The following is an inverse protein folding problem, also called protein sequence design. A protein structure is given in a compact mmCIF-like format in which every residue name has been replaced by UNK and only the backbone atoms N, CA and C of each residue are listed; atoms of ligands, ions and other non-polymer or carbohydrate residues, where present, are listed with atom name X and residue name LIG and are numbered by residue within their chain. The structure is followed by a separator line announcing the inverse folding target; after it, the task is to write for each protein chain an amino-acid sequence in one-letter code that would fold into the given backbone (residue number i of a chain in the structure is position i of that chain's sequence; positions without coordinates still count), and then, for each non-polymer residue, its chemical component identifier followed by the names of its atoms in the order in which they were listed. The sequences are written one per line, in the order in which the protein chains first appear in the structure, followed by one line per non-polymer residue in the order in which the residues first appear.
data_IF_602428015210
#
_entry.id   IF_602428015210
#
_cell.length_a   1.000
_cell.length_b   1.000
_cell.length_c   1.000
_cell.angle_alpha   90.00
_cell.angle_beta   90.00
_cell.angle_gamma   90.00
#
_symmetry.space_group_name_H-M   'P 1'
#
loop_
_entity.id
_entity.type
_entity.pdbx_description
1 polymer ?
#
# COMPACT_ATOMS: atom_id res chain seq x y z
N UNK A 1 18.07 -33.14 -6.82
CA UNK A 1 19.02 -32.35 -7.86
C UNK A 1 19.19 -31.14 -7.37
N UNK A 2 20.75 -30.95 -7.59
CA UNK A 2 21.48 -30.03 -7.11
C UNK A 2 21.41 -29.01 -8.11
N UNK A 3 21.47 -27.49 -8.22
CA UNK A 3 21.32 -26.86 -9.16
C UNK A 3 22.23 -26.97 -10.26
N UNK A 4 23.24 -27.28 -9.54
CA UNK A 4 25.03 -27.12 -10.65
C UNK A 4 25.01 -28.56 -11.11
N UNK A 5 23.80 -28.96 -11.38
CA UNK A 5 23.93 -30.69 -12.00
C UNK A 5 22.93 -30.48 -13.29
N UNK A 6 21.90 -29.15 -13.07
CA UNK A 6 21.42 -28.95 -14.42
C UNK A 6 21.62 -28.84 -15.49
N UNK A 7 21.02 -29.85 -16.37
CA UNK A 7 21.54 -29.82 -17.56
C UNK A 7 20.26 -28.89 -18.70
N UNK A 8 21.03 -28.68 -19.63
CA UNK A 8 19.87 -27.76 -21.14
C UNK A 8 18.61 -28.98 -21.25
N UNK A 9 18.73 -29.72 -21.29
CA UNK A 9 18.12 -31.03 -21.19
C UNK A 9 16.80 -31.59 -20.45
N UNK A 10 17.17 -31.39 -19.22
CA UNK A 10 16.10 -31.19 -17.89
C UNK A 10 15.31 -29.52 -18.08
N UNK A 11 16.10 -28.43 -18.79
CA UNK A 11 15.10 -27.29 -18.82
C UNK A 11 13.66 -27.45 -20.08
N UNK A 12 14.62 -28.08 -21.13
CA UNK A 12 13.58 -28.55 -22.43
C UNK A 12 12.74 -29.57 -21.85
N UNK A 13 12.83 -30.48 -21.11
CA UNK A 13 11.80 -31.44 -20.79
C UNK A 13 10.86 -30.99 -19.98
N UNK A 14 10.60 -29.74 -19.40
CA UNK A 14 9.38 -28.88 -18.71
C UNK A 14 8.72 -27.64 -19.32
N UNK A 15 9.44 -27.56 -20.44
CA UNK A 15 9.17 -26.36 -21.62
C UNK A 15 7.62 -26.74 -21.86
N UNK A 16 6.99 -28.09 -22.24
CA UNK A 16 5.82 -28.14 -22.66
C UNK A 16 4.96 -27.85 -21.19
N UNK A 17 5.22 -28.09 -19.96
CA UNK A 17 4.40 -27.90 -18.98
C UNK A 17 4.71 -26.46 -18.60
N UNK A 18 5.08 -26.23 -18.69
CA UNK A 18 5.35 -24.14 -18.34
C UNK A 18 4.69 -23.67 -19.25
N UNK A 19 4.59 -24.20 -20.90
CA UNK A 19 3.89 -23.31 -21.70
C UNK A 19 2.63 -23.91 -21.36
N UNK A 20 1.55 -24.72 -21.09
CA UNK A 20 0.56 -25.48 -20.78
C UNK A 20 -0.08 -24.28 -19.32
N UNK A 21 0.84 -23.88 -18.52
CA UNK A 21 0.44 -23.37 -17.41
C UNK A 21 0.66 -21.85 -18.03
N UNK A 22 1.40 -21.32 -18.84
CA UNK A 22 1.46 -19.97 -18.67
C UNK A 22 0.93 -18.89 -18.65
N UNK A 23 -0.71 -18.94 -18.81
CA UNK A 23 -1.95 -18.27 -18.50
C UNK A 23 -2.16 -18.28 -16.91
N UNK A 24 -2.10 -19.06 -16.53
CA UNK A 24 -1.82 -19.56 -14.55
C UNK A 24 -1.05 -18.96 -14.39
N UNK A 25 0.12 -19.39 -14.22
CA UNK A 25 0.87 -18.25 -14.12
C UNK A 25 1.48 -16.69 -14.11
N UNK A 26 1.25 -16.66 -15.40
CA UNK A 26 0.58 -14.80 -15.44
C UNK A 26 -0.20 -14.21 -14.63
N UNK A 27 -1.95 -14.99 -14.23
CA UNK A 27 -2.85 -14.42 -13.21
C UNK A 27 -1.82 -14.56 -11.95
N UNK A 28 -1.31 -15.15 -11.78
CA UNK A 28 -0.70 -15.84 -10.90
C UNK A 28 -0.20 -14.35 -9.73
N UNK A 29 0.77 -14.41 -10.92
CA UNK A 29 2.01 -12.75 -11.06
C UNK A 29 1.18 -11.40 -10.84
N UNK A 30 -0.04 -11.32 -11.59
CA UNK A 30 -0.68 -10.45 -11.66
C UNK A 30 -1.30 -10.37 -10.04
N UNK A 31 -1.93 -10.95 -9.64
CA UNK A 31 -2.84 -11.16 -8.28
C UNK A 31 -0.94 -10.99 -7.40
N UNK A 32 -0.19 -11.80 -7.21
CA UNK A 32 0.72 -11.23 -6.43
C UNK A 32 1.39 -10.07 -6.41
N UNK A 33 1.20 -9.24 -7.26
CA UNK A 33 1.92 -7.64 -7.70
C UNK A 33 0.49 -6.83 -6.89
N UNK A 34 -0.86 -7.46 -7.46
CA UNK A 34 -1.98 -6.58 -6.53
C UNK A 34 -1.97 -6.50 -5.44
N UNK A 35 -1.53 -7.70 -4.58
CA UNK A 35 -1.35 -7.60 -3.08
C UNK A 35 -0.20 -7.04 -2.53
N UNK A 36 1.52 -6.91 -3.31
CA UNK A 36 2.36 -5.71 -2.75
C UNK A 36 1.79 -4.75 -3.15
N UNK A 37 1.38 -4.56 -3.55
CA UNK A 37 0.61 -2.93 -4.18
C UNK A 37 -0.34 -2.13 -2.85
N UNK A 38 -1.01 -3.53 -2.25
CA UNK A 38 -1.88 -2.97 -1.53
C UNK A 38 -1.23 -2.90 0.27
N UNK A 39 0.08 -4.49 0.47
CA UNK A 39 0.63 -3.79 1.51
C UNK A 39 1.90 -2.70 1.54
N UNK A 40 1.91 -2.27 0.02
CA UNK A 40 2.84 -0.83 0.42
C UNK A 40 1.62 0.15 0.84
N UNK A 41 0.97 0.57 0.37
CA UNK A 41 -0.19 1.37 0.55
C UNK A 41 -0.64 1.47 2.08
N UNK A 42 -0.77 0.46 2.79
CA UNK A 42 -1.33 -0.04 3.94
C UNK A 42 -0.13 0.30 4.59
N UNK A 43 1.15 -0.03 4.37
CA UNK A 43 2.67 0.40 5.19
C UNK A 43 2.33 2.06 4.89
N UNK A 44 2.29 2.84 4.14
CA UNK A 44 2.18 4.03 4.04
C UNK A 44 1.69 4.58 5.22
N UNK A 45 0.06 4.12 5.06
CA UNK A 45 -0.80 4.29 5.88
C UNK A 45 -0.11 4.54 7.52
N UNK A 46 0.01 3.47 7.88
CA UNK A 46 0.77 3.21 9.17
C UNK A 46 1.86 4.22 9.64
N UNK A 47 2.81 4.28 8.20
CA UNK A 47 3.42 5.24 8.51
C UNK A 47 2.94 6.90 8.98
N UNK A 48 2.11 7.26 8.08
CA UNK A 48 1.60 8.42 8.20
C UNK A 48 1.07 8.67 9.03
N UNK A 49 0.08 7.71 10.09
CA UNK A 49 -0.73 7.61 11.35
C UNK A 49 0.46 7.78 11.99
N UNK A 50 1.23 7.13 12.37
CA UNK A 50 2.06 7.17 13.56
C UNK A 50 3.10 8.99 13.43
N UNK A 51 2.39 9.38 12.76
CA UNK A 51 3.94 10.97 11.94
C UNK A 51 2.23 12.17 11.84
N UNK A 52 1.16 11.55 11.77
CA UNK A 52 0.07 12.48 11.53
C UNK A 52 0.06 13.56 13.14
N UNK A 53 0.58 15.02 12.89
CA UNK A 53 0.44 15.29 14.33
C UNK A 53 -0.81 17.35 13.90
N UNK A 54 -1.27 17.61 14.57
CA UNK A 54 -1.98 19.16 14.56
C UNK A 54 -1.20 20.01 14.45
N UNK A 55 -1.39 20.92 13.08
CA UNK A 55 -0.89 21.84 13.45
C UNK A 55 -1.60 23.09 14.13
N UNK A 56 -0.75 23.31 16.00
CA UNK A 56 -1.56 24.30 16.37
C UNK A 56 -0.34 25.77 16.69
N UNK A 57 -1.87 26.88 16.28
CA UNK A 57 -1.36 28.02 16.72
C UNK A 57 -2.40 28.65 17.95
N UNK A 58 -1.41 29.36 19.04
CA UNK A 58 -1.59 30.19 20.18
C UNK A 58 -2.79 31.32 19.36
N UNK A 59 -4.09 31.31 19.91
CA UNK A 59 -5.01 31.96 20.22
C UNK A 59 -5.47 32.41 21.74
N UNK A 60 -5.64 33.62 21.63
CA UNK A 60 -6.24 34.34 23.29
C UNK A 60 -7.55 35.10 23.38
N UNK A 61 -8.64 34.39 23.99
CA UNK A 61 -9.56 34.41 23.76
C UNK A 61 -10.01 36.03 24.63
N UNK A 62 -11.29 36.14 24.26
CA UNK A 62 -11.76 37.76 25.38
C UNK A 62 -11.30 37.77 26.95
N UNK A 63 -11.58 35.89 27.32
CA UNK A 63 -11.15 36.05 28.74
C UNK A 63 -9.69 35.74 28.86
N UNK A 64 -9.00 36.35 28.44
CA UNK A 64 -7.32 36.48 28.39
C UNK A 64 -6.95 34.82 28.45
N UNK A 65 -7.43 34.20 27.98
CA UNK A 65 -7.13 32.57 28.40
C UNK A 65 -6.88 31.80 26.92
N UNK A 66 -5.26 31.66 26.85
CA UNK A 66 -5.08 30.89 25.91
C UNK A 66 -5.27 29.45 25.28
N UNK A 67 -5.99 29.12 23.92
CA UNK A 67 -6.73 28.11 23.56
C UNK A 67 -5.92 27.88 22.07
N UNK A 68 -5.36 27.00 21.98
CA UNK A 68 -4.29 26.49 21.13
C UNK A 68 -5.83 26.03 19.47
N UNK A 69 -5.35 26.54 18.57
CA UNK A 69 -6.25 26.69 17.53
C UNK A 69 -5.54 25.34 16.47
N UNK A 70 -6.02 24.47 15.84
CA UNK A 70 -5.99 23.82 14.25
C UNK A 70 -5.92 24.72 13.30
N UNK A 71 -4.49 25.14 13.09
CA UNK A 71 -4.44 26.00 11.90
C UNK A 71 -4.58 25.07 10.33
N UNK A 72 -4.21 23.53 10.25
CA UNK A 72 -4.33 23.19 8.79
C UNK A 72 -5.02 22.04 8.66
N UNK A 73 -6.26 21.69 9.45
CA UNK A 73 -7.25 20.94 9.48
C UNK A 73 -7.38 20.49 8.19
N UNK A 74 -8.29 21.56 7.38
CA UNK A 74 -8.57 20.90 6.01
C UNK A 74 -7.31 20.13 4.67
N UNK A 75 -5.82 20.04 5.01
CA UNK A 75 -4.95 19.50 4.64
C UNK A 75 -5.12 17.80 4.91
N UNK A 76 -5.01 18.16 6.55
CA UNK A 76 -5.41 16.74 7.80
C UNK A 76 -6.81 15.98 6.84
N UNK A 77 -7.80 16.70 6.84
CA UNK A 77 -9.04 15.58 6.53
C UNK A 77 -8.91 15.21 4.90
N UNK A 78 -8.11 16.32 3.96
CA UNK A 78 -8.09 15.75 2.94
C UNK A 78 -7.35 14.80 2.78
N UNK A 79 -6.39 14.31 3.16
CA UNK A 79 -5.15 13.55 3.61
C UNK A 79 -6.23 12.19 4.07
N UNK A 80 -7.11 12.13 5.02
CA UNK A 80 -7.97 11.20 5.35
C UNK A 80 -9.17 10.65 4.26
N UNK A 81 -9.24 11.38 3.63
CA UNK A 81 -10.50 11.19 2.44
C UNK A 81 -9.57 10.51 1.54
N UNK A 82 -8.51 10.89 1.00
CA UNK A 82 -7.80 10.69 -0.07
C UNK A 82 -7.49 8.53 0.33
N UNK A 83 -7.10 8.13 1.57
CA UNK A 83 -6.85 6.94 2.07
C UNK A 83 -8.50 6.28 1.90
N UNK A 84 -9.71 6.91 2.64
CA UNK A 84 -10.92 6.42 3.23
C UNK A 84 -11.61 5.72 1.64
N UNK A 85 -11.05 6.71 0.48
CA UNK A 85 -11.58 6.42 -0.74
C UNK A 85 -10.57 5.27 -1.47
N UNK A 86 -9.25 5.17 -1.36
CA UNK A 86 -8.59 3.99 -1.81
C UNK A 86 -8.95 2.88 -0.84
N UNK A 87 -9.27 2.62 0.17
CA UNK A 87 -9.48 1.58 0.58
C UNK A 87 -11.11 0.96 0.00
N UNK A 88 -11.62 1.99 0.00
CA UNK A 88 -13.13 1.16 -0.60
C UNK A 88 -13.38 1.40 -2.13
N UNK A 89 -12.19 1.28 -2.69
CA UNK A 89 -12.12 1.03 -3.92
C UNK A 89 -11.23 -0.48 -4.32
N UNK A 90 -10.83 -1.00 -3.37
CA UNK A 90 -10.03 -2.45 -2.96
C UNK A 90 -10.83 -3.50 -2.13
N UNK A 91 -11.18 -3.14 -1.57
CA UNK A 91 -12.10 -3.59 -0.91
C UNK A 91 -13.25 -4.65 -1.15
N UNK A 92 -13.39 -4.32 -2.36
CA UNK A 92 -14.67 -4.58 -3.29
C UNK A 92 -14.30 -6.23 -3.96
N UNK A 93 -12.84 -6.76 -3.59
CA UNK A 93 -13.18 -7.83 -3.92
C UNK A 93 -13.28 -9.26 -3.23
#
# INVERSE_FOLDING_TARGET
MLIEHLTFGDILSVAPAVMAQADNLKNLIQRAQAEVLVREALQELDVWGAGAVFSLTSYTDSRKQRVPLITDWKNVVTQVNKLSAYKKQHSSV
#
